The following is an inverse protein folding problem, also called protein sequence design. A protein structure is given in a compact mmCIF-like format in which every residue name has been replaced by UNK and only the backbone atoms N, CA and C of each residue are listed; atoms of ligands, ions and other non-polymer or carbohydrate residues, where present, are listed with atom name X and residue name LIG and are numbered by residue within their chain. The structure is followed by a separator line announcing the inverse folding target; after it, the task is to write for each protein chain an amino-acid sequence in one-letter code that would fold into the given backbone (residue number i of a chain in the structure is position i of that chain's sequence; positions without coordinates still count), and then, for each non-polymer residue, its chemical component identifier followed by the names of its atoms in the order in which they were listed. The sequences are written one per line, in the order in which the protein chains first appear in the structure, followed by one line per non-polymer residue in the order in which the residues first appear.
data_IF_744936366931
#
_entry.id   IF_744936366931
#
_cell.length_a   1.000
_cell.length_b   1.000
_cell.length_c   1.000
_cell.angle_alpha   90.00
_cell.angle_beta   90.00
_cell.angle_gamma   90.00
#
_symmetry.space_group_name_H-M   'P 1'
#
loop_
_entity.id
_entity.type
_entity.pdbx_description
1 polymer ?
#
# COMPACT_ATOMS: atom_id res chain seq x y z
N UNK A 1 -12.20 5.64 1.08
CA UNK A 1 -11.89 5.41 -0.99
C UNK A 1 -13.08 4.99 -1.16
N UNK A 2 -13.83 3.33 -0.80
CA UNK A 2 -14.85 3.23 -1.62
C UNK A 2 -16.38 4.04 -1.52
N UNK A 3 -16.23 4.44 -0.57
CA UNK A 3 -17.51 5.45 0.00
C UNK A 3 -17.49 6.91 -1.38
N UNK A 4 -15.91 7.41 -1.35
CA UNK A 4 -15.97 8.04 -2.03
C UNK A 4 -15.42 7.92 -3.60
N UNK A 5 -15.23 7.03 -4.10
CA UNK A 5 -15.32 6.60 -5.51
C UNK A 5 -16.69 5.74 -5.83
N UNK A 6 -17.66 5.61 -4.76
CA UNK A 6 -19.28 5.40 -5.25
C UNK A 6 -20.00 6.30 -5.52
N UNK A 7 -19.63 7.60 -4.62
CA UNK A 7 -20.35 8.81 -4.55
C UNK A 7 -20.34 9.62 -5.80
N UNK A 8 -18.81 9.68 -6.23
CA UNK A 8 -17.64 10.49 -7.23
C UNK A 8 -19.06 9.63 -8.49
N UNK A 9 -19.18 8.76 -8.63
CA UNK A 9 -19.93 7.80 -10.11
C UNK A 9 -21.98 8.21 -9.80
N UNK A 10 -21.94 7.94 -8.28
CA UNK A 10 -23.67 7.90 -8.27
C UNK A 10 -24.55 9.70 -8.34
N UNK A 11 -23.36 10.40 -7.48
CA UNK A 11 -23.63 12.19 -7.78
C UNK A 11 -24.59 12.58 -8.49
N UNK A 12 -23.65 12.56 -9.89
CA UNK A 12 -24.50 13.09 -10.98
C UNK A 12 -26.16 12.51 -11.37
N UNK A 13 -26.22 11.01 -10.94
CA UNK A 13 -27.45 10.00 -11.50
C UNK A 13 -29.30 10.49 -10.76
N UNK A 14 -28.63 11.29 -9.37
CA UNK A 14 -30.10 11.92 -9.54
C UNK A 14 -30.62 13.04 -9.90
N UNK A 15 -29.78 14.14 -10.15
CA UNK A 15 -29.74 15.15 -11.08
C UNK A 15 -30.39 14.90 -12.63
N UNK A 16 -30.16 14.02 -13.17
CA UNK A 16 -29.46 13.47 -14.10
C UNK A 16 -31.36 13.03 -14.35
N UNK A 17 -31.60 11.73 -13.67
CA UNK A 17 -33.19 11.80 -13.55
C UNK A 17 -34.01 12.46 -12.75
N UNK A 18 -33.69 13.26 -12.23
CA UNK A 18 -34.82 14.56 -12.07
C UNK A 18 -35.23 15.69 -12.92
N UNK A 19 -33.79 16.11 -14.05
CA UNK A 19 -34.07 17.07 -15.03
C UNK A 19 -34.77 16.28 -15.96
N UNK A 20 -34.71 15.18 -15.96
CA UNK A 20 -35.69 13.96 -17.09
C UNK A 20 -37.23 13.41 -16.64
N UNK A 21 -37.33 13.57 -15.66
CA UNK A 21 -38.92 13.38 -14.76
C UNK A 21 -39.59 14.73 -14.92
N UNK A 22 -38.92 16.17 -14.69
CA UNK A 22 -39.29 17.27 -14.55
C UNK A 22 -39.55 18.34 -15.54
N UNK A 23 -38.60 17.96 -16.65
CA UNK A 23 -38.54 18.72 -17.29
C UNK A 23 -38.15 18.29 -18.88
N UNK A 24 -39.85 18.25 -19.58
CA UNK A 24 -39.44 17.40 -21.11
C UNK A 24 -38.62 17.66 -22.17
N UNK A 25 -38.73 19.63 -21.67
CA UNK A 25 -38.74 20.13 -22.88
C UNK A 25 -37.41 21.01 -22.91
N UNK A 26 -36.15 20.28 -22.14
CA UNK A 26 -35.06 20.98 -21.91
C UNK A 26 -34.04 20.07 -22.92
N UNK A 27 -33.13 20.39 -22.82
CA UNK A 27 -31.73 19.52 -23.78
C UNK A 27 -31.22 18.65 -22.77
N UNK A 28 -31.20 17.55 -23.14
CA UNK A 28 -30.74 16.17 -22.66
C UNK A 28 -29.87 16.26 -22.00
N UNK A 29 -29.06 16.86 -21.51
CA UNK A 29 -27.67 16.73 -20.67
C UNK A 29 -27.46 15.32 -20.03
N UNK A 30 -26.90 14.57 -20.76
CA UNK A 30 -26.46 13.45 -19.63
C UNK A 30 -24.75 13.24 -19.11
N UNK A 31 -24.80 13.66 -18.03
CA UNK A 31 -23.76 13.90 -17.34
C UNK A 31 -22.87 12.21 -17.47
N UNK A 32 -22.03 12.29 -17.90
CA UNK A 32 -21.34 11.27 -17.79
C UNK A 32 -19.92 11.75 -17.28
N UNK A 33 -19.50 10.88 -15.98
CA UNK A 33 -18.10 11.04 -15.49
C UNK A 33 -16.97 10.63 -16.34
N UNK A 34 -17.54 9.87 -17.28
CA UNK A 34 -16.27 8.92 -18.46
C UNK A 34 -16.88 9.19 -19.86
N UNK A 35 -16.18 9.84 -20.25
CA UNK A 35 -16.80 10.34 -21.90
C UNK A 35 -16.44 8.48 -22.81
N UNK A 36 -17.12 7.67 -22.22
CA UNK A 36 -16.74 6.49 -23.23
C UNK A 36 -17.96 6.18 -24.46
N UNK A 37 -17.65 6.00 -25.18
CA UNK A 37 -18.37 5.41 -26.72
C UNK A 37 -18.63 3.58 -26.65
N UNK A 38 -19.92 3.47 -26.55
CA UNK A 38 -19.92 2.24 -26.10
C UNK A 38 -20.46 2.05 -27.91
N UNK A 39 -20.10 0.93 -28.51
CA UNK A 39 -20.20 1.21 -29.77
C UNK A 39 -21.62 0.46 -30.42
N UNK A 40 -22.64 0.32 -29.48
CA UNK A 40 -24.26 -0.45 -29.68
C UNK A 40 -24.98 0.28 -28.56
N UNK A 41 -24.91 1.55 -27.80
CA UNK A 41 -25.12 2.47 -27.22
C UNK A 41 -25.15 3.75 -27.17
N UNK A 42 -26.38 4.19 -27.31
CA UNK A 42 -26.18 5.93 -27.63
C UNK A 42 -26.39 6.20 -26.42
N UNK A 43 -25.31 6.33 -25.43
CA UNK A 43 -25.22 6.87 -23.93
C UNK A 43 -25.64 8.19 -23.90
N UNK A 44 -25.46 8.91 -25.22
CA UNK A 44 -25.82 10.50 -24.98
C UNK A 44 -26.91 10.92 -25.38
N UNK A 45 -27.73 10.38 -26.59
CA UNK A 45 -29.21 10.98 -27.03
C UNK A 45 -30.08 9.86 -25.96
N UNK A 46 -30.09 9.05 -26.03
CA UNK A 46 -31.39 7.68 -25.81
C UNK A 46 -30.80 7.62 -23.87
N UNK A 47 -31.88 8.11 -23.17
CA UNK A 47 -32.17 7.66 -21.87
C UNK A 47 -32.05 6.55 -21.39
N UNK A 48 -32.94 5.50 -22.46
CA UNK A 48 -32.75 3.87 -22.18
C UNK A 48 -31.51 3.46 -22.67
N UNK A 49 -30.95 4.03 -23.35
CA UNK A 49 -29.08 3.17 -23.38
C UNK A 49 -28.31 3.91 -22.13
N UNK A 50 -28.87 5.41 -22.12
CA UNK A 50 -28.05 5.15 -20.77
C UNK A 50 -27.77 4.88 -19.43
N UNK A 51 -29.32 4.66 -19.00
CA UNK A 51 -29.72 3.54 -18.11
C UNK A 51 -29.16 2.53 -18.23
N UNK A 52 -29.04 1.80 -19.38
CA UNK A 52 -28.03 0.29 -19.38
C UNK A 52 -27.01 0.67 -19.05
N UNK A 53 -26.15 1.92 -19.22
CA UNK A 53 -24.89 2.16 -19.52
C UNK A 53 -24.49 2.34 -18.17
N UNK A 54 -25.82 3.10 -17.41
CA UNK A 54 -25.17 3.11 -15.23
C UNK A 54 -25.50 1.36 -14.51
N UNK A 55 -25.84 1.20 -15.64
CA UNK A 55 -26.64 -0.58 -15.00
C UNK A 55 -25.08 -1.15 -15.19
N UNK A 56 -25.12 -1.48 -15.89
CA UNK A 56 -23.47 -1.86 -16.31
C UNK A 56 -21.90 -1.33 -15.74
N UNK A 57 -21.84 -0.12 -15.52
CA UNK A 57 -21.11 0.68 -14.89
C UNK A 57 -21.08 0.01 -13.51
N UNK A 58 -22.07 0.50 -12.96
CA UNK A 58 -22.13 0.71 -11.38
C UNK A 58 -21.40 -0.07 -10.15
N UNK A 59 -21.88 -1.72 -10.92
CA UNK A 59 -21.24 -2.87 -10.33
C UNK A 59 -19.97 -2.98 -10.47
N UNK A 60 -19.48 -2.61 -11.77
CA UNK A 60 -18.49 -3.06 -12.05
C UNK A 60 -17.13 -1.38 -11.10
N UNK A 61 -17.67 0.03 -11.23
CA UNK A 61 -17.10 0.73 -10.46
C UNK A 61 -17.23 0.28 -9.02
N UNK A 62 -18.06 -0.61 -8.16
CA UNK A 62 -17.87 -1.02 -7.05
C UNK A 62 -16.89 -1.63 -6.92
N UNK A 63 -16.74 -2.91 -7.69
CA UNK A 63 -15.80 -3.84 -8.00
C UNK A 63 -14.54 -3.27 -7.84
N UNK A 64 -13.95 -2.53 -8.98
CA UNK A 64 -13.10 -1.73 -8.45
C UNK A 64 -12.88 -0.98 -7.27
N UNK A 65 -13.48 -0.06 -6.35
CA UNK A 65 -13.13 0.75 -5.51
C UNK A 65 -13.22 -0.20 -4.61
N UNK A 66 -13.74 -1.68 -4.15
CA UNK A 66 -13.70 -2.70 -3.28
C UNK A 66 -12.17 -3.44 -3.40
N UNK A 67 -11.71 -3.66 -4.81
CA UNK A 67 -10.54 -4.16 -5.26
C UNK A 67 -9.15 -3.06 -5.02
N UNK A 68 -9.55 -2.11 -5.13
CA UNK A 68 -8.25 -0.99 -5.04
C UNK A 68 -8.27 -0.94 -2.91
N UNK A 69 -9.31 -1.24 -2.34
CA UNK A 69 -9.40 -0.81 -0.72
C UNK A 69 -9.06 -2.33 -0.16
N UNK A 70 -9.31 -4.00 -0.91
CA UNK A 70 -8.50 -4.52 -0.38
C UNK A 70 -7.14 -4.64 -0.66
N UNK A 71 -6.30 -4.31 -1.96
CA UNK A 71 -5.22 -3.82 -1.78
C UNK A 71 -4.20 -3.14 -0.69
N UNK A 72 -5.41 -1.79 -0.50
CA UNK A 72 -4.78 -1.15 0.69
C UNK A 72 -4.42 -1.72 1.69
N UNK A 73 -5.67 -2.39 2.47
CA UNK A 73 -5.73 -3.00 3.65
C UNK A 73 -4.71 -4.32 3.51
N UNK A 74 -4.45 -5.01 2.48
CA UNK A 74 -3.70 -6.44 2.68
C UNK A 74 -2.47 -5.64 2.60
N UNK A 75 -1.90 -5.12 2.16
CA UNK A 75 -0.47 -5.09 1.48
C UNK A 75 -0.52 -3.68 2.96
N UNK A 76 -0.46 -2.81 3.68
CA UNK A 76 -0.63 -2.09 5.06
C UNK A 76 -0.69 -3.37 5.84
N UNK A 77 -1.50 -4.12 6.02
CA UNK A 77 -1.42 -5.03 7.28
C UNK A 77 -0.29 -6.02 7.53
N UNK A 78 -0.01 -6.57 5.68
CA UNK A 78 1.13 -7.22 5.91
C UNK A 78 2.34 -6.88 6.51
N UNK A 79 3.15 -5.90 5.94
CA UNK A 79 3.88 -4.95 6.37
C UNK A 79 4.34 -4.39 7.75
N UNK A 80 3.14 -3.66 8.25
CA UNK A 80 2.61 -3.77 9.55
C UNK A 80 2.79 -5.21 10.47
N UNK A 81 2.40 -6.15 10.07
CA UNK A 81 3.00 -7.41 10.67
C UNK A 81 4.66 -7.97 10.81
N UNK A 82 4.75 -7.94 9.60
CA UNK A 82 6.65 -7.70 9.59
C UNK A 82 7.05 -6.91 10.71
N UNK A 83 6.72 -5.53 10.86
CA UNK A 83 7.32 -4.82 11.57
C UNK A 83 7.03 -5.09 13.22
N UNK A 84 5.99 -5.84 13.40
CA UNK A 84 5.51 -6.31 15.18
C UNK A 84 6.20 -7.24 15.17
N UNK A 85 6.61 -8.28 14.12
CA UNK A 85 7.42 -9.54 14.28
C UNK A 85 8.44 -9.34 14.53
N UNK A 86 9.31 -8.44 14.13
CA UNK A 86 10.56 -7.70 14.39
C UNK A 86 10.68 -7.33 15.56
N UNK A 87 9.67 -6.19 16.10
CA UNK A 87 9.44 -6.16 17.99
C UNK A 87 9.41 -7.63 18.51
N UNK A 88 9.09 -8.67 18.34
CA UNK A 88 8.82 -9.59 18.97
C UNK A 88 9.73 -10.50 18.93
N UNK A 89 10.84 -10.42 18.08
CA UNK A 89 12.27 -11.09 18.16
C UNK A 89 13.16 -10.04 18.97
N UNK A 90 12.80 -9.16 18.94
CA UNK A 90 13.40 -7.93 19.61
C UNK A 90 13.09 -8.17 21.18
N UNK A 91 11.85 -8.31 21.63
CA UNK A 91 11.85 -8.59 23.11
C UNK A 91 12.09 -10.03 23.70
N UNK A 92 12.35 -10.81 22.80
CA UNK A 92 12.77 -12.31 23.02
C UNK A 92 14.12 -12.37 23.02
N UNK A 93 15.00 -11.95 22.03
CA UNK A 93 16.41 -11.21 22.74
C UNK A 93 16.66 -10.29 23.97
N UNK A 94 16.07 -9.50 24.26
CA UNK A 94 16.00 -9.00 25.29
C UNK A 94 15.98 -9.80 26.40
N UNK A 95 14.90 -10.64 26.41
CA UNK A 95 14.40 -11.36 27.74
C UNK A 95 15.61 -12.67 27.69
N UNK A 96 16.35 -12.94 27.31
CA UNK A 96 17.85 -13.55 27.56
C UNK A 96 18.42 -13.27 28.13
N UNK A 97 18.39 -12.02 28.48
CA UNK A 97 19.42 -11.23 29.83
C UNK A 97 18.91 -11.66 31.29
N UNK A 98 18.13 -11.96 31.30
CA UNK A 98 16.85 -12.59 32.58
C UNK A 98 17.49 -13.95 33.43
N UNK A 99 17.42 -15.07 32.24
CA UNK A 99 18.08 -15.99 32.23
C UNK A 99 19.45 -16.96 32.47
N UNK A 100 19.41 -16.93 34.04
CA UNK A 100 20.36 -17.16 35.20
C UNK A 100 21.04 -18.80 34.31
N UNK A 101 20.56 -20.06 34.04
CA UNK A 101 20.90 -21.36 33.92
C UNK A 101 21.13 -21.26 32.26
N UNK A 102 22.86 -21.38 32.01
CA UNK A 102 23.40 -22.00 30.66
C UNK A 102 22.40 -22.79 29.94
N UNK A 103 22.11 -23.95 30.34
CA UNK A 103 21.20 -24.97 29.46
C UNK A 103 20.05 -24.73 28.89
N UNK A 104 18.79 -23.43 29.77
CA UNK A 104 18.02 -22.65 29.24
C UNK A 104 18.50 -21.84 28.18
N UNK A 105 19.51 -21.22 28.97
CA UNK A 105 20.03 -19.67 27.88
C UNK A 105 20.60 -20.13 26.14
N UNK A 106 20.99 -21.71 26.58
CA UNK A 106 21.05 -22.36 25.13
C UNK A 106 19.86 -23.07 24.48
N UNK A 107 18.80 -23.21 24.88
CA UNK A 107 17.92 -23.57 24.63
C UNK A 107 17.00 -22.32 23.85
N UNK A 108 16.81 -21.51 24.72
CA UNK A 108 16.14 -20.21 24.26
C UNK A 108 16.65 -19.05 23.04
N UNK A 109 18.21 -19.33 22.83
CA UNK A 109 18.61 -18.67 22.03
C UNK A 109 18.35 -19.57 20.87
N UNK A 110 18.63 -20.55 20.73
CA UNK A 110 18.40 -21.72 19.70
C UNK A 110 16.44 -21.12 19.21
N UNK A 111 15.66 -20.59 20.03
CA UNK A 111 14.35 -20.60 20.07
C UNK A 111 14.64 -19.20 19.35
N UNK A 112 15.34 -18.29 19.91
CA UNK A 112 15.23 -16.58 19.12
C UNK A 112 15.74 -16.98 17.45
N UNK A 113 16.99 -17.82 17.50
CA UNK A 113 17.65 -17.43 16.30
C UNK A 113 16.39 -18.21 15.04
N UNK A 114 15.68 -19.29 15.50
CA UNK A 114 14.31 -19.69 14.38
C UNK A 114 12.98 -18.79 14.21
N UNK A 115 12.79 -17.70 15.01
CA UNK A 115 12.60 -16.81 15.17
C UNK A 115 13.01 -16.06 14.08
N UNK A 116 13.82 -15.47 14.36
CA UNK A 116 14.66 -14.93 13.48
C UNK A 116 15.01 -14.87 12.35
N UNK A 117 15.42 -16.33 11.82
CA UNK A 117 15.17 -17.03 10.19
C UNK A 117 13.52 -16.99 10.04
N UNK A 118 12.63 -16.82 10.74
CA UNK A 118 11.50 -16.81 10.18
C UNK A 118 10.72 -15.38 9.95
N UNK A 119 11.68 -14.41 10.74
CA UNK A 119 11.10 -13.23 10.34
C UNK A 119 12.06 -12.77 9.00
N UNK A 120 12.87 -12.85 8.67
CA UNK A 120 13.86 -12.61 7.46
C UNK A 120 12.91 -13.74 6.49
N UNK A 121 12.91 -14.95 6.61
CA UNK A 121 11.97 -15.33 5.44
C UNK A 121 10.78 -14.52 4.76
N UNK A 122 10.11 -14.36 5.94
CA UNK A 122 8.46 -13.65 5.58
C UNK A 122 8.85 -12.25 5.15
N UNK A 123 10.03 -11.43 5.71
CA UNK A 123 10.35 -10.05 4.58
C UNK A 123 10.64 -10.47 3.58
N UNK A 124 11.09 -11.22 3.13
CA UNK A 124 11.66 -11.96 1.87
C UNK A 124 10.23 -12.02 0.91
N UNK A 125 9.56 -12.85 1.47
CA UNK A 125 8.09 -13.39 0.42
C UNK A 125 7.64 -12.64 0.30
N UNK A 126 7.57 -11.33 1.36
CA UNK A 126 6.26 -10.09 1.30
C UNK A 126 7.20 -9.22 0.19
N UNK A 127 8.43 -8.87 -0.02
CA UNK A 127 9.28 -8.12 -1.05
C UNK A 127 9.04 -9.22 -2.22
N UNK A 128 8.93 -9.99 -2.58
CA UNK A 128 8.90 -10.81 -3.51
C UNK A 128 7.62 -10.74 -4.14
N UNK A 129 6.63 -10.57 -3.11
CA UNK A 129 5.11 -10.56 -3.32
C UNK A 129 4.94 -8.99 -4.01
N UNK A 130 5.06 -8.52 -2.87
CA UNK A 130 5.18 -6.45 -3.20
C UNK A 130 5.98 -6.00 -4.25
N UNK A 131 7.14 -6.43 -4.50
CA UNK A 131 7.81 -5.75 -5.67
C UNK A 131 7.23 -5.28 -6.96
N UNK A 132 6.89 -6.37 -7.40
CA UNK A 132 6.06 -6.27 -8.92
C UNK A 132 4.87 -4.85 -8.79
N UNK A 133 4.01 -5.12 -7.46
CA UNK A 133 3.02 -4.53 -7.48
C UNK A 133 3.01 -3.05 -7.13
N UNK A 134 4.34 -2.97 -6.33
CA UNK A 134 4.15 -1.22 -5.99
C UNK A 134 4.98 -0.87 -7.47
N UNK A 135 5.99 -1.41 -7.88
CA UNK A 135 6.71 -1.07 -9.37
C UNK A 135 5.63 -0.48 -10.34
N UNK A 136 4.66 -1.52 -10.62
CA UNK A 136 3.09 -1.08 -11.31
C UNK A 136 2.82 0.10 -10.68
N UNK A 137 2.40 0.11 -9.72
CA UNK A 137 1.55 1.09 -8.82
C UNK A 137 2.52 2.33 -8.67
N UNK A 138 3.71 2.60 -8.84
CA UNK A 138 4.50 3.26 -8.78
C UNK A 138 4.42 4.31 -10.46
N UNK A 139 4.94 3.26 -10.95
CA UNK A 139 4.75 3.53 -12.39
C UNK A 139 3.36 4.35 -13.03
N UNK A 140 2.09 4.31 -12.65
CA UNK A 140 0.58 4.47 -12.69
C UNK A 140 1.06 6.01 -12.20
N UNK A 141 1.48 6.24 -10.90
CA UNK A 141 1.53 7.27 -10.20
C UNK A 141 2.08 8.38 -10.99
N UNK A 142 3.31 8.32 -11.51
CA UNK A 142 4.40 9.10 -12.30
C UNK A 142 3.34 9.08 -13.99
N UNK A 143 2.88 8.33 -14.67
CA UNK A 143 2.25 8.76 -15.79
C UNK A 143 0.57 9.55 -15.13
N UNK A 144 -0.03 9.47 -14.17
CA UNK A 144 -1.10 10.09 -13.48
C UNK A 144 -0.07 11.38 -13.67
N UNK A 145 0.45 11.54 -13.30
CA UNK A 145 0.97 12.96 -12.78
C UNK A 145 1.26 13.99 -14.13
N UNK A 146 1.66 12.95 -15.07
CA UNK A 146 2.74 13.84 -16.44
C UNK A 146 0.62 14.24 -17.22
N UNK A 147 -0.10 12.77 -17.22
CA UNK A 147 -1.51 13.50 -17.62
C UNK A 147 -2.30 14.88 -17.11
N UNK A 148 -2.05 14.46 -15.44
CA UNK A 148 -2.78 15.60 -15.12
C UNK A 148 -2.28 17.20 -15.29
N UNK A 149 -0.89 17.04 -15.15
CA UNK A 149 -0.21 18.38 -15.49
C UNK A 149 -0.56 18.91 -17.11
N UNK A 150 -0.42 17.85 -18.06
CA UNK A 150 -0.61 18.21 -19.34
C UNK A 150 -2.37 18.77 -19.73
N UNK A 151 -3.08 18.35 -19.12
CA UNK A 151 -4.43 18.48 -18.57
C UNK A 151 -4.77 20.22 -17.93
N UNK A 152 -4.14 20.32 -17.14
CA UNK A 152 -3.95 21.74 -16.26
C UNK A 152 -3.57 22.33 -17.26
N UNK A 153 -2.11 22.28 -17.87
CA UNK A 153 -1.93 22.93 -19.18
C UNK A 153 -2.91 23.44 -20.50
N UNK A 154 -3.15 22.53 -21.08
CA UNK A 154 -4.64 23.02 -21.73
C UNK A 154 -5.66 23.33 -21.75
N UNK A 155 -6.44 22.86 -19.95
CA UNK A 155 -7.98 23.12 -20.38
C UNK A 155 -8.12 24.63 -19.02
N UNK A 156 -6.32 24.23 -17.86
CA UNK A 156 -6.93 25.10 -17.27
C UNK A 156 -7.66 24.80 -16.01
N UNK A 157 -7.38 25.83 -14.54
CA UNK A 157 -8.43 25.48 -13.35
C UNK A 157 -9.68 25.42 -13.62
N UNK A 158 -10.44 24.06 -14.11
CA UNK A 158 -12.00 24.41 -14.06
C UNK A 158 -12.78 23.12 -12.84
N UNK A 159 -13.43 23.55 -12.47
CA UNK A 159 -13.84 22.10 -11.66
C UNK A 159 -13.82 20.98 -12.08
N UNK A 160 -13.21 20.41 -13.52
CA UNK A 160 -12.89 18.90 -13.28
C UNK A 160 -11.62 18.95 -13.19
N UNK A 161 -10.88 20.27 -13.39
CA UNK A 161 -9.29 19.73 -13.17
C UNK A 161 -9.19 19.61 -11.46
N UNK A 162 -10.10 20.28 -10.50
CA UNK A 162 -9.70 20.20 -9.01
C UNK A 162 -10.40 18.81 -8.83
N UNK A 163 -11.10 18.05 -9.38
CA UNK A 163 -11.85 16.70 -9.07
C UNK A 163 -10.56 15.25 -9.42
N UNK A 164 -9.68 16.06 -10.58
CA UNK A 164 -8.33 15.38 -11.01
C UNK A 164 -7.82 15.19 -9.93
N UNK A 165 -7.41 16.66 -9.33
CA UNK A 165 -6.28 16.78 -8.60
C UNK A 165 -6.26 15.68 -7.27
N UNK A 166 -7.90 16.03 -6.82
CA UNK A 166 -8.13 15.33 -5.67
C UNK A 166 -8.08 13.92 -6.01
N UNK A 167 -8.30 13.22 -7.27
CA UNK A 167 -8.21 11.99 -7.31
C UNK A 167 -6.72 11.40 -7.10
N UNK A 168 -5.81 12.56 -7.54
CA UNK A 168 -4.48 12.09 -7.79
C UNK A 168 -4.18 11.75 -6.31
N UNK A 169 -4.23 12.89 -5.59
CA UNK A 169 -3.74 13.09 -4.24
C UNK A 169 -4.39 12.03 -3.31
N UNK A 170 -5.12 11.47 -3.91
CA UNK A 170 -5.51 9.98 -3.00
C UNK A 170 -4.34 9.13 -3.41
N UNK A 171 -4.19 9.21 -4.51
CA UNK A 171 -3.08 7.87 -5.37
C UNK A 171 -1.78 8.07 -4.44
N UNK A 172 -1.33 9.27 -4.14
CA UNK A 172 0.05 10.26 -4.13
C UNK A 172 -0.01 9.50 -2.63
N UNK A 173 -1.25 9.87 -1.88
CA UNK A 173 -1.42 9.44 -0.41
C UNK A 173 -1.38 8.12 0.30
N UNK A 174 -1.64 7.28 -1.30
CA UNK A 174 -1.54 5.76 -0.69
C UNK A 174 -0.29 5.10 -0.75
N UNK A 175 0.35 5.89 -2.04
CA UNK A 175 1.26 5.45 -1.81
C UNK A 175 2.78 5.93 -1.02
N UNK A 176 2.60 7.00 -0.50
CA UNK A 176 3.18 7.65 0.97
C UNK A 176 3.24 7.13 2.24
N UNK A 177 1.71 6.25 2.22
CA UNK A 177 1.31 5.60 2.96
C UNK A 177 2.56 3.85 2.93
N UNK A 178 2.63 3.50 2.21
CA UNK A 178 3.54 2.56 1.77
C UNK A 178 4.71 2.63 1.93
N UNK A 179 5.40 3.99 1.83
CA UNK A 179 6.52 4.11 1.65
C UNK A 179 7.17 4.62 3.25
N UNK A 180 5.94 5.10 4.12
CA UNK A 180 6.03 5.53 5.82
C UNK A 180 5.99 4.01 6.41
N UNK A 181 5.22 3.28 5.98
CA UNK A 181 5.12 1.94 6.19
C UNK A 181 6.83 0.67 6.23
N UNK A 182 6.96 0.87 5.16
CA UNK A 182 8.79 0.45 4.72
C UNK A 182 9.51 1.04 5.95
N UNK A 183 9.50 2.73 5.59
CA UNK A 183 10.43 3.27 6.69
C UNK A 183 10.13 2.39 8.33
N UNK A 184 9.23 2.43 8.59
CA UNK A 184 8.46 1.57 9.97
C UNK A 184 9.13 0.36 10.30
N UNK A 185 9.51 -0.54 9.33
CA UNK A 185 9.66 -1.60 8.99
C UNK A 185 11.46 -1.46 8.73
N UNK A 186 12.08 -0.63 8.64
CA UNK A 186 13.55 -0.85 8.32
C UNK A 186 14.17 -0.43 9.73
N UNK A 187 13.11 1.06 10.47
CA UNK A 187 13.26 1.14 11.46
C UNK A 187 13.21 0.11 12.53
N UNK A 188 12.42 -0.85 12.82
CA UNK A 188 12.38 -1.78 13.84
C UNK A 188 13.48 -3.27 13.28
N UNK A 189 14.20 -3.23 12.32
CA UNK A 189 14.96 -3.85 11.97
C UNK A 189 16.49 -3.06 12.64
N UNK A 190 16.60 -2.17 12.68
CA UNK A 190 17.71 -1.09 13.40
C UNK A 190 17.51 -1.14 14.47
N UNK A 191 16.09 -1.26 15.27
CA UNK A 191 16.07 -1.76 16.72
C UNK A 191 16.43 -2.94 17.06
N UNK A 192 16.45 -4.19 15.96
CA UNK A 192 16.39 -5.47 16.54
C UNK A 192 18.01 -5.53 16.55
N UNK A 193 18.69 -5.29 15.67
CA UNK A 193 20.21 -5.34 15.39
C UNK A 193 20.98 -4.72 16.54
N UNK A 194 20.36 -3.72 16.92
CA UNK A 194 21.07 -2.70 18.22
C UNK A 194 20.71 -3.79 19.70
N UNK A 195 19.45 -4.19 19.71
CA UNK A 195 19.40 -5.21 20.59
C UNK A 195 20.30 -6.54 20.55
N UNK A 196 20.48 -6.77 19.60
CA UNK A 196 21.64 -8.21 19.56
C UNK A 196 22.80 -7.44 19.68
N UNK A 197 23.04 -6.46 19.13
CA UNK A 197 24.51 -5.51 19.56
C UNK A 197 24.34 -5.29 20.82
N UNK A 198 23.59 -4.51 21.79
CA UNK A 198 24.04 -4.53 23.10
C UNK A 198 24.25 -5.55 24.30
N UNK A 199 23.83 -6.68 23.81
CA UNK A 199 23.62 -8.03 24.30
C UNK A 199 25.17 -8.39 25.59
N UNK A 200 25.45 -8.81 26.42
CA UNK A 200 26.87 -9.43 26.79
C UNK A 200 27.12 -10.73 26.54
N UNK A 201 27.38 -10.34 25.21
CA UNK A 201 28.09 -11.76 24.26
C UNK A 201 29.30 -12.27 24.74
N UNK A 202 30.15 -11.56 25.32
CA UNK A 202 31.51 -12.22 25.88
C UNK A 202 31.22 -13.37 27.02
N UNK A 203 30.05 -13.15 27.92
CA UNK A 203 29.21 -13.91 28.90
C UNK A 203 29.17 -15.65 28.63
N UNK A 204 28.78 -15.21 27.10
CA UNK A 204 28.00 -16.71 26.63
C UNK A 204 29.11 -17.66 25.98
N UNK A 205 29.05 -19.03 26.23
CA UNK A 205 29.98 -20.30 25.36
C UNK A 205 30.09 -19.57 24.08
N UNK A 206 31.29 -20.00 23.47
CA UNK A 206 32.06 -19.79 22.14
C UNK A 206 30.70 -20.30 21.18
N UNK A 207 30.36 -21.42 20.95
CA UNK A 207 29.21 -21.83 20.29
C UNK A 207 28.20 -20.64 20.28
N UNK A 208 27.45 -20.19 21.21
CA UNK A 208 26.51 -19.30 21.44
C UNK A 208 26.72 -18.17 20.79
N UNK A 209 28.31 -17.64 20.95
CA UNK A 209 29.28 -16.31 20.32
C UNK A 209 28.84 -16.60 19.01
N UNK A 210 29.22 -17.55 18.30
CA UNK A 210 29.07 -17.81 17.14
C UNK A 210 27.86 -17.74 16.65
N UNK A 211 26.92 -18.24 16.80
CA UNK A 211 25.54 -18.07 16.75
C UNK A 211 25.11 -16.59 17.12
N UNK A 212 25.32 -16.21 17.89
CA UNK A 212 24.72 -14.48 18.04
C UNK A 212 25.51 -13.33 17.13
N UNK A 213 26.71 -13.97 16.59
CA UNK A 213 27.48 -13.30 15.91
C UNK A 213 27.02 -13.45 14.35
N UNK A 214 26.62 -14.38 13.93
CA UNK A 214 25.60 -14.93 12.67
C UNK A 214 24.28 -14.29 12.57
N UNK A 215 23.64 -13.95 13.58
CA UNK A 215 22.52 -13.34 13.69
C UNK A 215 22.81 -11.71 13.70
N UNK A 216 23.54 -11.33 14.20
CA UNK A 216 24.21 -9.49 14.15
C UNK A 216 24.49 -9.84 12.78
N UNK A 217 25.19 -10.39 11.98
CA UNK A 217 25.53 -10.10 10.53
C UNK A 217 24.57 -10.32 9.54
N UNK A 218 23.68 -10.92 10.33
CA UNK A 218 21.99 -10.94 9.08
C UNK A 218 21.56 -9.88 9.70
N UNK A 219 21.19 -9.39 10.76
CA UNK A 219 20.16 -8.14 11.05
C UNK A 219 21.10 -7.15 10.81
N UNK A 220 22.34 -6.69 10.76
CA UNK A 220 22.96 -5.61 10.18
C UNK A 220 22.47 -5.26 8.32
N UNK A 221 21.88 -6.66 7.63
CA UNK A 221 21.25 -6.06 6.76
C UNK A 221 20.00 -5.80 6.96
N UNK A 222 19.26 -4.17 6.03
CA UNK A 222 17.85 -4.17 7.37
C UNK A 222 16.99 -4.13 6.50
N UNK A 223 15.99 -4.49 7.42
CA UNK A 223 14.47 -5.46 6.49
C UNK A 223 13.88 -4.00 5.76
N UNK A 224 14.17 -4.19 4.57
CA UNK A 224 13.77 -3.57 3.22
C UNK A 224 12.44 -4.34 2.41
N UNK A 225 11.51 -3.55 2.12
CA UNK A 225 10.64 -3.94 1.38
C UNK A 225 11.62 -3.13 -0.27
N UNK A 226 11.92 -3.71 -1.57
CA UNK A 226 11.96 -3.11 -2.81
C UNK A 226 11.12 -2.28 -4.13
N UNK A 227 10.74 -1.63 -4.75
CA UNK A 227 9.86 -1.28 -5.74
C UNK A 227 10.96 -1.83 -6.99
N UNK A 228 10.91 -2.46 -7.68
CA UNK A 228 11.33 -2.68 -8.79
C UNK A 228 12.88 -3.21 -9.05
N UNK A 229 13.42 -3.69 -7.49
CA UNK A 229 14.94 -3.80 -6.99
C UNK A 229 15.29 -2.49 -7.24
N UNK A 230 15.10 -1.57 -7.35
CA UNK A 230 15.81 -0.14 -8.04
C UNK A 230 15.72 0.43 -6.50
N UNK A 231 14.58 0.86 -6.04
CA UNK A 231 14.24 1.74 -5.23
C UNK A 231 13.73 0.87 -3.79
N UNK A 232 14.61 1.19 -3.00
CA UNK A 232 13.72 1.11 -1.23
C UNK A 232 12.59 2.01 -0.90
N UNK A 233 11.47 1.05 -0.65
CA UNK A 233 10.41 1.69 0.06
C UNK A 233 10.58 2.26 0.82
N UNK A 234 10.86 3.69 1.18
CA UNK A 234 10.95 4.61 2.67
C UNK A 234 10.62 6.40 1.78
N UNK A 235 10.52 6.52 3.12
CA UNK A 235 10.03 7.94 3.06
C UNK A 235 11.10 9.00 1.88
N UNK A 236 12.23 8.61 2.22
CA UNK A 236 13.50 9.62 2.20
C UNK A 236 13.60 9.39 0.32
N UNK A 237 13.32 8.17 -0.29
CA UNK A 237 13.09 7.97 -1.77
C UNK A 237 11.77 8.40 -2.54
N UNK A 238 10.65 8.85 -1.83
CA UNK A 238 9.33 9.61 -2.21
C UNK A 238 9.43 10.98 -2.33
N UNK A 239 10.40 11.91 -1.55
CA UNK A 239 10.54 13.20 -1.69
C UNK A 239 11.75 13.34 -3.01
#
# INVERSE_FOLDING_TARGET
MVCIGVFYWVAPLPRTYWVYFTNSSAPLHLAQHLEQKFYWLDNRSSMADYTVFVMIMLPFTFLCATLINVKLVTTSISITYCAKFADVVKLAVEDLDDISSMEQLSKKLAEVVSLHKKLLCCVQMLDKTLNPVLLLQWALCVLNWSVTLLYLYYCGINLRSVTIIIMFSLIALETFLYCALGTLLAARGEQLERALYSRRWYTLSIEMQKNLLLMLSRAQKPLRITVGKFYQLNVEEFG
#
